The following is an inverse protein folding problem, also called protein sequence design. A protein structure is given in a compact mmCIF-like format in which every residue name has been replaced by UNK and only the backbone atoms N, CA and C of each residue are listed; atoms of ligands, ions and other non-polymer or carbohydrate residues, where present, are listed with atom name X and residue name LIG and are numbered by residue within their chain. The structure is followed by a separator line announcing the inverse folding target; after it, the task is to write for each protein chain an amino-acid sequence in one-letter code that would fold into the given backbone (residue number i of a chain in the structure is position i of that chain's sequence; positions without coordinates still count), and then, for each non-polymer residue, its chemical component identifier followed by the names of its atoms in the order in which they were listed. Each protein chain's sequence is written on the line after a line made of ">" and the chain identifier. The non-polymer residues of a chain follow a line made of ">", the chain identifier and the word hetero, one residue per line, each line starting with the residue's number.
data_IF_627972856075
#
_entry.id   IF_627972856075
#
_cell.length_a   1.000
_cell.length_b   1.000
_cell.length_c   1.000
_cell.angle_alpha   90.00
_cell.angle_beta   90.00
_cell.angle_gamma   90.00
#
_symmetry.space_group_name_H-M   'P 1'
#
loop_
_entity.id
_entity.type
_entity.pdbx_description
1 polymer ?
#
# COMPACT_ATOMS: atom_id res chain seq x y z
N UNK A 1 -37.89 73.65 -7.72
CA UNK A 1 -38.16 72.95 -8.56
C UNK A 1 -37.59 72.63 -9.37
N UNK A 2 -36.31 72.13 -9.53
CA UNK A 2 -36.28 70.28 -9.00
C UNK A 2 -34.56 70.21 -8.49
N UNK A 3 -34.55 68.87 -8.09
CA UNK A 3 -33.10 68.71 -7.89
C UNK A 3 -33.07 67.30 -8.39
N UNK A 4 -32.03 67.20 -9.04
CA UNK A 4 -31.29 66.36 -9.42
C UNK A 4 -30.43 65.25 -9.40
N UNK A 5 -30.97 63.95 -9.12
CA UNK A 5 -30.51 62.88 -8.42
C UNK A 5 -29.64 62.38 -9.78
N UNK A 6 -28.66 62.04 -9.83
CA UNK A 6 -27.51 61.41 -10.07
C UNK A 6 -27.53 59.93 -10.21
N UNK A 7 -27.93 59.06 -10.94
CA UNK A 7 -28.10 57.22 -10.74
C UNK A 7 -26.72 57.07 -11.05
N UNK A 8 -25.80 56.73 -10.29
CA UNK A 8 -24.25 56.23 -11.26
C UNK A 8 -24.43 54.71 -11.23
N UNK A 9 -25.35 54.01 -12.40
CA UNK A 9 -25.13 52.31 -12.91
C UNK A 9 -23.94 52.06 -12.93
N UNK A 10 -23.61 51.38 -11.69
CA UNK A 10 -21.94 50.64 -11.54
C UNK A 10 -22.60 49.65 -12.15
N UNK A 11 -22.11 49.12 -13.53
CA UNK A 11 -22.31 47.93 -13.86
C UNK A 11 -21.40 46.78 -13.34
N UNK A 12 -21.77 46.10 -12.02
CA UNK A 12 -21.06 44.95 -11.73
C UNK A 12 -21.00 43.59 -12.66
N UNK A 13 -19.65 44.17 -13.63
CA UNK A 13 -19.54 42.72 -14.32
C UNK A 13 -19.00 41.66 -13.38
N UNK A 14 -20.16 40.57 -12.88
CA UNK A 14 -19.74 39.60 -12.40
C UNK A 14 -18.55 38.94 -13.11
N UNK A 15 -16.85 39.15 -12.90
CA UNK A 15 -16.10 37.97 -13.41
C UNK A 15 -16.36 36.81 -12.68
N UNK A 16 -17.14 36.05 -13.05
CA UNK A 16 -17.18 34.34 -12.75
C UNK A 16 -15.63 33.96 -13.08
N UNK A 17 -15.02 33.49 -12.21
CA UNK A 17 -14.17 32.87 -12.30
C UNK A 17 -14.40 31.88 -12.88
N UNK A 18 -14.05 30.92 -14.00
CA UNK A 18 -13.84 30.24 -15.16
C UNK A 18 -12.90 29.14 -13.51
N UNK A 19 -14.23 28.04 -13.45
CA UNK A 19 -13.38 26.93 -12.66
C UNK A 19 -13.20 26.31 -13.98
N UNK A 20 -11.41 26.51 -14.15
CA UNK A 20 -11.09 25.61 -14.49
C UNK A 20 -10.91 24.14 -14.11
N UNK A 21 -11.71 22.95 -14.36
CA UNK A 21 -11.73 21.87 -14.00
C UNK A 21 -10.10 21.32 -13.12
N UNK A 22 -9.98 21.03 -12.14
CA UNK A 22 -8.92 20.82 -11.21
C UNK A 22 -8.15 19.78 -11.92
N UNK A 23 -6.86 19.88 -12.39
CA UNK A 23 -6.06 19.24 -13.58
C UNK A 23 -5.79 18.37 -12.45
N UNK A 24 -5.72 16.90 -13.19
CA UNK A 24 -5.42 15.67 -12.35
C UNK A 24 -4.09 15.89 -11.79
N UNK A 25 -4.01 16.11 -10.50
CA UNK A 25 -2.78 16.02 -9.67
C UNK A 25 -2.70 15.31 -8.76
N UNK A 26 -1.37 14.15 -8.66
CA UNK A 26 -1.48 13.20 -7.80
C UNK A 26 -0.18 13.88 -6.85
N UNK A 27 -0.57 13.31 -5.20
CA UNK A 27 -0.15 14.38 -4.47
C UNK A 27 1.18 13.43 -3.68
N UNK A 28 1.58 12.29 -4.20
CA UNK A 28 2.70 11.29 -3.80
C UNK A 28 4.02 11.66 -4.85
N UNK A 29 4.53 12.56 -5.50
CA UNK A 29 5.17 12.76 -6.33
C UNK A 29 6.65 12.08 -5.95
N UNK A 30 7.36 10.97 -6.78
CA UNK A 30 8.87 11.08 -6.11
C UNK A 30 9.02 8.91 -6.80
N UNK A 31 9.99 8.46 -6.47
CA UNK A 31 10.55 7.20 -6.20
C UNK A 31 9.64 6.39 -5.47
N UNK A 32 9.17 5.38 -5.92
CA UNK A 32 7.89 4.13 -4.95
C UNK A 32 8.63 3.42 -5.76
N UNK A 33 8.87 1.91 -4.91
CA UNK A 33 9.45 0.03 -5.33
C UNK A 33 7.74 -0.68 -5.51
N UNK A 34 7.50 -1.37 -6.37
CA UNK A 34 7.13 -2.46 -6.03
C UNK A 34 7.22 -3.79 -6.36
N UNK A 35 7.68 -4.96 -5.53
CA UNK A 35 8.17 -6.08 -5.16
C UNK A 35 10.31 -5.20 -5.50
N UNK A 36 10.32 -5.77 -6.69
CA UNK A 36 11.67 -5.29 -7.14
C UNK A 36 11.75 -4.13 -8.37
N UNK A 37 11.08 -3.54 -8.42
CA UNK A 37 11.00 -2.64 -10.06
C UNK A 37 10.64 -1.51 -8.97
N UNK A 38 11.32 -0.36 -9.73
CA UNK A 38 11.41 1.29 -9.56
C UNK A 38 9.46 1.39 -10.24
N UNK A 39 8.77 2.43 -9.75
CA UNK A 39 7.34 2.67 -10.02
C UNK A 39 7.16 4.76 -9.25
N UNK A 40 8.19 5.53 -10.94
CA UNK A 40 8.37 6.54 -10.84
C UNK A 40 6.83 7.06 -10.50
N UNK A 41 6.47 7.65 -9.53
CA UNK A 41 5.24 8.82 -9.29
C UNK A 41 5.60 10.11 -9.79
N UNK A 42 4.89 11.09 -10.89
CA UNK A 42 5.34 12.52 -11.03
C UNK A 42 3.95 13.13 -10.21
N UNK A 43 3.35 14.42 -10.92
CA UNK A 43 2.56 15.13 -10.38
C UNK A 43 1.11 14.81 -11.75
N UNK A 44 1.09 14.09 -12.32
CA UNK A 44 0.54 13.96 -13.54
C UNK A 44 0.74 12.16 -14.33
N UNK A 45 1.34 11.26 -13.53
CA UNK A 45 1.59 9.89 -13.75
C UNK A 45 2.17 9.13 -12.66
N UNK A 46 1.30 8.26 -12.82
CA UNK A 46 1.65 6.98 -11.83
C UNK A 46 2.59 5.34 -12.37
N UNK A 47 3.66 6.26 -12.90
CA UNK A 47 4.83 5.41 -13.47
C UNK A 47 3.89 4.76 -14.51
N UNK A 48 4.16 3.19 -14.70
CA UNK A 48 3.77 2.33 -15.69
C UNK A 48 2.75 2.33 -15.99
N UNK A 49 1.33 2.75 -14.95
CA UNK A 49 -0.05 2.86 -15.27
C UNK A 49 -0.42 3.83 -16.37
N UNK A 50 0.34 4.85 -16.15
CA UNK A 50 -0.08 5.92 -17.44
C UNK A 50 -0.42 7.09 -16.49
N UNK A 51 -0.58 8.69 -17.54
CA UNK A 51 -0.38 9.11 -17.20
C UNK A 51 -2.71 9.94 -16.57
N UNK A 52 -2.67 10.72 -15.80
CA UNK A 52 -3.95 11.11 -15.14
C UNK A 52 -5.02 11.63 -15.92
N UNK A 53 -5.79 11.65 -15.95
CA UNK A 53 -7.15 12.30 -17.15
C UNK A 53 -7.53 12.81 -15.79
N UNK A 54 -8.16 12.30 -15.50
CA UNK A 54 -9.00 12.58 -14.25
C UNK A 54 -9.03 11.86 -12.47
N UNK A 55 -9.72 12.77 -11.42
CA UNK A 55 -9.67 12.39 -10.19
C UNK A 55 -11.15 12.49 -9.81
N UNK A 56 -11.06 11.63 -8.80
CA UNK A 56 -12.62 12.17 -7.37
C UNK A 56 -11.66 11.40 -6.69
N UNK A 57 -11.81 12.26 -5.51
CA UNK A 57 -11.29 11.85 -4.33
C UNK A 57 -10.00 10.84 -4.53
N UNK A 58 -10.25 9.45 -4.06
CA UNK A 58 -9.39 8.56 -3.90
C UNK A 58 -9.86 7.56 -5.06
N UNK A 59 -10.63 8.11 -6.27
CA UNK A 59 -11.00 7.31 -7.50
C UNK A 59 -9.95 8.08 -8.74
N UNK A 60 -9.39 7.31 -9.40
CA UNK A 60 -8.92 7.83 -10.85
C UNK A 60 -8.59 7.36 -12.20
N UNK A 61 -8.85 7.80 -13.27
CA UNK A 61 -8.84 7.46 -14.77
C UNK A 61 -7.25 7.50 -14.70
N UNK A 62 -6.77 6.61 -15.21
CA UNK A 62 -5.56 6.86 -16.04
C UNK A 62 -5.58 6.05 -17.57
N UNK A 63 -4.99 7.44 -18.20
CA UNK A 63 -4.56 6.84 -19.89
C UNK A 63 -3.21 6.45 -20.31
N UNK A 64 -2.48 5.21 -20.70
CA UNK A 64 -1.40 5.06 -21.33
C UNK A 64 -1.54 4.60 -22.89
N UNK A 65 -0.87 5.22 -23.82
CA UNK A 65 -0.68 4.74 -25.04
C UNK A 65 0.08 3.28 -25.23
N UNK A 66 -0.70 2.60 -26.17
CA UNK A 66 0.16 1.34 -26.42
C UNK A 66 0.01 0.95 -27.74
N UNK A 67 0.38 -0.18 -28.38
CA UNK A 67 0.49 -0.34 -29.78
C UNK A 67 -0.98 -0.95 -29.99
N UNK A 68 -2.26 -1.31 -28.97
CA UNK A 68 -3.22 -1.61 -29.77
C UNK A 68 -4.24 0.14 -29.09
N UNK A 69 -3.51 0.81 -29.34
CA UNK A 69 -4.25 2.04 -29.25
C UNK A 69 -4.02 2.56 -27.72
N UNK A 70 -4.99 3.75 -27.22
CA UNK A 70 -5.26 4.45 -26.25
C UNK A 70 -5.96 3.36 -24.79
N UNK A 71 -5.11 3.23 -23.99
CA UNK A 71 -5.33 2.33 -23.02
C UNK A 71 -5.94 2.80 -21.59
N UNK A 72 -7.22 2.65 -21.01
CA UNK A 72 -7.82 3.35 -19.89
C UNK A 72 -7.36 2.41 -18.41
N UNK A 73 -7.02 3.12 -17.36
CA UNK A 73 -7.12 2.24 -16.54
C UNK A 73 -7.90 2.91 -15.17
N UNK A 74 -8.32 2.09 -14.53
CA UNK A 74 -9.02 2.72 -13.51
C UNK A 74 -8.53 2.41 -12.21
N UNK A 75 -8.42 3.81 -11.37
CA UNK A 75 -7.56 3.11 -9.79
C UNK A 75 -7.96 4.09 -8.92
N UNK A 76 -8.21 3.44 -7.72
CA UNK A 76 -8.55 3.33 -6.27
C UNK A 76 -7.22 3.55 -5.89
N UNK A 77 -6.62 4.23 -4.90
CA UNK A 77 -5.43 4.95 -3.77
C UNK A 77 -5.56 4.89 -3.02
N UNK A 78 -5.52 4.22 -2.20
CA UNK A 78 -5.29 4.33 -0.61
C UNK A 78 -4.29 4.54 0.05
N UNK A 79 -3.77 5.69 0.74
CA UNK A 79 -2.52 6.35 0.96
C UNK A 79 -2.68 5.79 3.11
N UNK A 80 -1.70 5.09 3.30
CA UNK A 80 -2.04 4.40 4.41
C UNK A 80 -0.70 4.86 5.36
N UNK A 81 0.28 5.13 4.43
CA UNK A 81 1.52 6.37 5.02
C UNK A 81 1.94 6.73 4.52
N UNK A 82 2.58 7.71 4.74
CA UNK A 82 3.22 8.80 4.08
C UNK A 82 4.57 8.03 3.38
N UNK A 83 5.10 6.36 3.49
CA UNK A 83 5.83 5.87 2.86
C UNK A 83 5.16 4.35 2.42
N UNK A 84 4.29 4.19 2.30
CA UNK A 84 3.31 3.53 2.36
C UNK A 84 1.93 3.67 1.78
N UNK A 85 2.25 3.35 -0.28
CA UNK A 85 0.75 3.47 -0.54
C UNK A 85 0.20 2.06 -1.48
N UNK A 86 -1.43 2.16 -0.69
CA UNK A 86 -1.77 0.91 -1.33
C UNK A 86 -2.99 1.52 -2.33
N UNK A 87 -3.04 0.58 -3.35
CA UNK A 87 -3.87 0.60 -4.66
C UNK A 87 -4.09 -0.46 -5.59
N UNK A 88 -5.75 -0.05 -5.84
CA UNK A 88 -6.23 -1.20 -6.68
C UNK A 88 -6.19 -0.71 -8.14
N UNK A 89 -5.75 -1.08 -9.36
CA UNK A 89 -6.09 -0.91 -10.61
C UNK A 89 -7.15 -1.87 -11.39
N UNK A 90 -7.43 -1.73 -12.44
CA UNK A 90 -7.97 -2.69 -13.47
C UNK A 90 -7.58 -2.71 -14.24
N UNK A 91 -6.96 -4.20 -14.91
CA UNK A 91 -6.56 -4.24 -16.84
C UNK A 91 -6.95 -3.03 -17.29
N UNK A 92 -6.14 -3.40 -18.86
CA UNK A 92 -6.49 -2.41 -19.54
C UNK A 92 -7.82 -2.55 -20.49
N UNK A 93 -8.41 -1.24 -20.49
CA UNK A 93 -9.47 -1.00 -20.96
C UNK A 93 -9.46 0.01 -22.37
N UNK A 94 -9.75 -0.64 -23.65
CA UNK A 94 -9.86 -0.24 -24.85
C UNK A 94 -11.09 0.39 -25.27
N UNK A 95 -11.60 1.64 -24.51
CA UNK A 95 -12.87 1.97 -24.68
C UNK A 95 -12.79 3.59 -24.67
N UNK A 96 -12.74 4.48 -26.08
CA UNK A 96 -12.43 5.73 -25.40
C UNK A 96 -13.72 6.47 -25.32
N UNK A 97 -14.71 5.80 -24.99
CA UNK A 97 -15.67 6.42 -24.03
C UNK A 97 -15.53 6.34 -22.22
N UNK A 98 -14.07 6.45 -22.11
CA UNK A 98 -14.24 5.86 -20.73
C UNK A 98 -13.82 6.93 -19.86
N UNK A 99 -14.96 7.31 -18.71
CA UNK A 99 -14.53 8.49 -18.10
C UNK A 99 -14.78 7.93 -16.43
N UNK A 100 -14.53 8.59 -15.66
CA UNK A 100 -14.14 8.01 -13.90
C UNK A 100 -15.47 7.44 -13.43
N UNK A 101 -16.29 8.32 -13.83
CA UNK A 101 -17.56 7.71 -13.02
C UNK A 101 -18.28 6.28 -13.92
N UNK A 102 -17.56 5.69 -14.89
CA UNK A 102 -17.82 4.84 -14.95
C UNK A 102 -16.89 3.43 -14.77
N UNK A 103 -15.96 3.61 -13.90
CA UNK A 103 -14.66 3.18 -12.95
C UNK A 103 -15.31 2.00 -12.35
N UNK A 104 -16.53 2.51 -11.02
CA UNK A 104 -17.28 1.29 -10.63
C UNK A 104 -17.74 0.46 -11.04
N UNK A 105 -18.13 -0.10 -11.94
CA UNK A 105 -18.54 -1.08 -12.95
C UNK A 105 -16.95 -1.71 -13.39
N UNK A 106 -16.20 -1.45 -13.31
CA UNK A 106 -14.89 -1.79 -13.83
C UNK A 106 -14.24 -3.10 -12.61
N UNK A 107 -14.43 -2.45 -11.02
CA UNK A 107 -13.75 -3.12 -10.18
C UNK A 107 -14.67 -4.34 -9.66
N UNK A 108 -13.86 -5.61 -9.91
CA UNK A 108 -14.49 -6.81 -9.11
C UNK A 108 -13.87 -6.51 -7.77
N UNK A 109 -14.62 -7.39 -6.42
CA UNK A 109 -14.36 -7.63 -5.48
C UNK A 109 -12.95 -8.65 -4.71
N UNK A 110 -12.63 -9.21 -6.03
CA UNK A 110 -11.11 -9.77 -5.63
C UNK A 110 -10.53 -9.35 -6.22
N UNK A 111 -10.33 -7.79 -6.95
CA UNK A 111 -9.30 -6.59 -7.58
C UNK A 111 -8.36 -6.95 -6.45
N UNK A 112 -7.05 -7.16 -6.89
CA UNK A 112 -5.42 -7.32 -6.43
C UNK A 112 -5.51 -6.04 -5.21
N UNK A 113 -4.95 -5.91 -4.07
CA UNK A 113 -4.40 -4.70 -3.83
C UNK A 113 -2.59 -4.64 -4.29
N UNK A 114 -2.60 -3.37 -4.57
CA UNK A 114 -0.85 -3.77 -4.98
C UNK A 114 -0.73 -2.32 -3.19
N UNK A 115 0.77 -2.98 -3.07
CA UNK A 115 1.56 -2.23 -1.90
C UNK A 115 3.25 -1.09 -2.91
N UNK A 116 3.28 -0.10 -2.23
CA UNK A 116 3.96 0.83 -3.16
C UNK A 116 5.25 0.72 -1.75
N UNK A 117 5.99 1.45 -1.77
CA UNK A 117 7.34 1.43 -0.74
C UNK A 117 7.47 2.63 -1.27
N UNK A 118 7.88 4.05 -0.46
CA UNK A 118 8.78 4.97 -0.94
C UNK A 118 10.05 4.27 -0.50
N UNK A 119 11.24 5.00 -1.98
CA UNK A 119 12.41 4.65 -1.29
C UNK A 119 12.68 5.07 -0.73
N UNK A 120 13.21 6.41 -0.75
CA UNK A 120 14.02 6.94 0.36
C UNK A 120 12.75 7.50 1.57
N UNK A 121 12.56 6.37 2.25
CA UNK A 121 11.50 6.45 3.40
C UNK A 121 12.10 6.81 4.68
N UNK A 122 11.51 7.88 5.16
CA UNK A 122 11.79 8.20 7.06
C UNK A 122 11.39 6.55 7.87
N UNK A 123 12.58 6.27 8.33
CA UNK A 123 12.64 5.22 9.41
C UNK A 123 11.70 5.93 10.46
N UNK A 124 10.98 5.42 11.17
CA UNK A 124 9.82 5.35 12.20
C UNK A 124 9.82 4.10 13.20
N UNK A 125 9.51 4.65 13.94
CA UNK A 125 9.76 3.51 15.44
C UNK A 125 9.02 2.31 15.15
N UNK A 126 9.28 1.37 15.58
CA UNK A 126 8.85 -0.22 15.18
C UNK A 126 7.84 -0.19 16.54
N UNK A 127 6.44 -0.62 15.69
CA UNK A 127 5.54 -1.03 16.25
C UNK A 127 5.51 -2.33 17.46
N UNK A 128 6.22 -3.00 17.67
CA UNK A 128 6.65 -4.11 18.32
C UNK A 128 7.84 -3.80 19.89
N UNK A 129 6.77 -4.40 20.82
CA UNK A 129 7.44 -4.43 22.15
C UNK A 129 8.72 -5.47 22.21
N UNK A 130 9.84 -5.51 22.00
CA UNK A 130 10.88 -6.14 21.78
C UNK A 130 11.45 -6.30 23.41
N UNK A 131 12.03 -7.42 23.31
CA UNK A 131 12.35 -8.67 22.98
C UNK A 131 10.81 -9.48 22.74
N UNK A 132 10.80 -10.38 21.91
CA UNK A 132 9.80 -11.27 21.72
C UNK A 132 10.15 -12.28 21.14
N UNK A 133 8.86 -13.77 21.26
CA UNK A 133 9.13 -14.73 20.99
C UNK A 133 8.09 -14.82 19.76
N UNK A 134 8.43 -15.58 19.11
CA UNK A 134 7.51 -16.06 17.32
C UNK A 134 7.82 -17.43 17.04
N UNK A 135 6.64 -17.89 16.49
CA UNK A 135 6.77 -18.73 15.17
C UNK A 135 6.94 -18.32 13.63
N UNK A 136 6.95 -18.90 12.52
CA UNK A 136 6.87 -17.90 11.45
C UNK A 136 6.35 -19.33 9.99
N UNK A 137 5.92 -18.54 9.31
CA UNK A 137 5.51 -19.50 8.29
C UNK A 137 6.33 -19.14 6.33
N UNK A 138 6.71 -19.84 6.11
CA UNK A 138 7.23 -19.11 4.13
C UNK A 138 6.35 -20.64 3.35
N UNK A 139 7.05 -19.69 2.28
CA UNK A 139 6.28 -21.14 0.94
C UNK A 139 6.69 -22.93 1.02
N UNK A 140 7.72 -22.57 1.89
CA UNK A 140 8.31 -24.20 2.16
C UNK A 140 7.72 -25.20 3.39
N UNK A 141 6.86 -24.12 4.08
CA UNK A 141 6.12 -24.97 5.06
C UNK A 141 6.15 -24.04 6.64
N UNK A 142 5.76 -24.35 7.66
CA UNK A 142 5.19 -23.79 9.06
C UNK A 142 6.30 -24.07 9.96
N UNK A 143 7.54 -23.33 10.54
CA UNK A 143 8.15 -23.99 11.51
C UNK A 143 7.78 -22.81 13.06
N UNK A 144 7.54 -24.35 13.43
CA UNK A 144 6.54 -24.06 14.81
C UNK A 144 7.08 -24.78 15.68
N UNK A 145 7.91 -25.60 15.50
CA UNK A 145 8.89 -26.69 16.68
C UNK A 145 9.60 -26.26 17.36
N UNK A 146 10.21 -25.26 16.75
CA UNK A 146 11.11 -23.99 17.18
C UNK A 146 11.12 -22.39 17.53
N UNK A 147 11.26 -22.02 18.28
CA UNK A 147 10.77 -20.59 18.73
C UNK A 147 11.85 -19.63 18.32
N UNK A 148 11.42 -18.54 17.17
CA UNK A 148 12.54 -17.62 17.05
C UNK A 148 12.38 -16.35 17.66
N UNK A 149 13.07 -15.51 17.78
CA UNK A 149 13.02 -14.30 18.45
C UNK A 149 13.27 -12.80 17.96
N UNK A 150 13.01 -11.79 18.48
CA UNK A 150 13.21 -10.75 18.15
C UNK A 150 13.82 -10.05 19.14
N UNK A 151 14.64 -9.07 18.89
CA UNK A 151 15.49 -8.16 19.85
C UNK A 151 15.62 -7.26 19.12
N UNK A 152 15.31 -6.20 19.57
CA UNK A 152 15.47 -4.49 19.61
C UNK A 152 17.35 -3.91 18.80
N UNK A 153 17.57 -3.22 18.02
CA UNK A 153 19.00 -2.58 17.96
C UNK A 153 18.95 -1.51 18.75
N UNK A 154 20.04 -1.03 18.59
CA UNK A 154 20.85 -0.10 19.42
C UNK A 154 19.57 1.14 19.03
N UNK A 155 18.67 1.40 18.01
CA UNK A 155 17.50 2.00 17.65
C UNK A 155 16.38 1.67 17.94
N UNK A 156 15.50 2.19 17.91
CA UNK A 156 14.37 1.81 18.43
C UNK A 156 13.41 1.69 16.80
N UNK A 157 13.88 2.19 16.06
CA UNK A 157 13.60 1.70 14.50
C UNK A 157 13.64 0.83 14.15
N UNK A 158 14.57 -0.20 14.72
CA UNK A 158 15.57 -1.17 14.34
C UNK A 158 15.38 -2.69 15.10
N UNK A 159 14.90 -3.76 14.40
CA UNK A 159 14.72 -4.59 14.57
C UNK A 159 15.57 -5.67 13.89
N UNK A 160 16.30 -6.71 15.07
CA UNK A 160 16.52 -7.88 14.70
C UNK A 160 16.09 -9.02 15.08
N UNK A 161 16.04 -9.63 13.69
CA UNK A 161 14.80 -11.04 13.92
C UNK A 161 15.77 -12.66 13.67
N UNK A 162 16.00 -13.13 14.87
CA UNK A 162 16.54 -14.40 14.30
C UNK A 162 16.02 -15.88 14.69
N UNK A 163 15.73 -16.45 13.32
CA UNK A 163 15.14 -17.41 13.10
C UNK A 163 16.13 -18.91 13.52
N UNK A 164 14.88 -19.63 14.06
CA UNK A 164 15.52 -20.69 14.43
C UNK A 164 15.12 -22.44 12.71
N UNK A 165 16.26 -23.15 12.60
CA UNK A 165 16.01 -23.87 11.91
C UNK A 165 14.97 -24.97 12.30
N UNK A 166 13.73 -25.36 11.64
CA UNK A 166 12.92 -26.36 11.99
C UNK A 166 13.08 -27.48 10.86
N UNK A 167 13.07 -28.74 11.45
CA UNK A 167 12.92 -29.96 11.24
C UNK A 167 12.11 -30.29 9.61
N UNK A 168 10.79 -29.62 10.08
CA UNK A 168 9.51 -29.40 9.31
C UNK A 168 9.61 -28.59 8.09
N UNK A 169 11.16 -28.12 7.68
CA UNK A 169 11.02 -26.89 6.92
C UNK A 169 12.61 -27.01 6.54
N UNK A 170 13.31 -28.01 6.07
CA UNK A 170 14.36 -28.64 5.67
C UNK A 170 15.55 -27.62 5.04
N UNK A 171 14.72 -26.60 4.23
CA UNK A 171 14.83 -25.72 3.17
C UNK A 171 15.48 -24.76 3.83
N UNK A 172 15.47 -24.27 4.79
CA UNK A 172 15.14 -23.20 6.28
C UNK A 172 16.24 -23.49 6.82
N UNK A 173 17.34 -22.50 6.86
CA UNK A 173 18.41 -22.57 7.66
C UNK A 173 18.57 -21.72 8.99
N UNK A 174 18.65 -21.00 9.82
CA UNK A 174 19.19 -20.57 10.98
C UNK A 174 19.56 -19.45 10.38
N UNK A 175 18.72 -18.37 10.65
CA UNK A 175 19.37 -16.94 10.08
C UNK A 175 19.25 -15.73 11.07
N UNK A 176 19.66 -14.56 10.76
CA UNK A 176 19.58 -13.43 11.36
C UNK A 176 18.94 -12.11 10.38
N UNK A 177 17.93 -11.78 10.48
CA UNK A 177 17.65 -10.67 9.80
C UNK A 177 17.41 -9.59 10.13
N UNK A 178 17.93 -8.47 10.04
CA UNK A 178 17.88 -7.27 10.55
C UNK A 178 16.89 -6.09 9.60
N UNK A 179 16.17 -5.38 10.45
CA UNK A 179 15.00 -4.38 9.36
C UNK A 179 15.06 -3.44 9.60
N UNK A 180 14.45 -1.90 9.08
CA UNK A 180 14.42 -0.90 9.63
C UNK A 180 12.82 -0.67 9.44
N UNK A 181 12.23 -0.70 10.34
CA UNK A 181 10.94 0.22 10.34
C UNK A 181 10.88 1.21 9.55
N UNK A 182 9.60 1.30 8.52
CA UNK A 182 9.46 2.56 7.60
C UNK A 182 7.84 2.69 7.93
N UNK A 183 7.07 2.73 8.35
CA UNK A 183 5.49 2.35 8.30
C UNK A 183 4.69 1.56 9.42
N UNK A 184 4.09 1.98 9.90
CA UNK A 184 2.88 1.33 10.77
C UNK A 184 1.20 1.68 10.56
N UNK A 185 0.40 0.85 10.62
CA UNK A 185 -1.10 1.25 10.36
C UNK A 185 -1.79 0.22 10.72
N UNK A 186 -2.77 0.12 10.83
CA UNK A 186 -3.94 -0.21 11.19
C UNK A 186 -4.83 -0.57 9.83
N UNK A 187 -5.09 -1.79 9.76
CA UNK A 187 -6.46 -2.17 8.62
C UNK A 187 -6.94 -3.15 8.94
N UNK A 188 -8.31 -3.56 8.83
CA UNK A 188 -9.48 -4.47 9.84
C UNK A 188 -9.04 -5.20 10.76
N UNK A 189 -8.86 -4.58 11.75
CA UNK A 189 -8.59 -4.95 12.89
C UNK A 189 -7.14 -5.55 13.08
N UNK A 190 -6.50 -5.62 11.95
CA UNK A 190 -4.96 -6.00 12.42
C UNK A 190 -4.15 -4.83 12.71
N UNK A 191 -2.99 -5.26 12.88
CA UNK A 191 -1.61 -4.28 12.56
C UNK A 191 -0.63 -4.21 11.86
N UNK A 192 -0.46 -3.92 10.98
CA UNK A 192 0.60 -3.35 10.16
C UNK A 192 1.89 -3.16 10.35
N UNK A 193 2.96 -3.38 9.69
CA UNK A 193 4.35 -2.41 9.04
C UNK A 193 4.89 -3.10 8.34
N UNK A 194 5.35 -1.73 7.71
CA UNK A 194 6.43 -2.46 6.37
C UNK A 194 8.11 -1.77 7.14
N UNK A 195 8.80 -2.80 6.55
CA UNK A 195 10.02 -2.68 7.40
C UNK A 195 10.90 -2.82 5.88
N UNK A 196 12.03 -1.85 5.74
CA UNK A 196 13.43 -1.99 4.95
C UNK A 196 14.08 -3.23 5.33
N UNK A 197 14.63 -4.00 4.43
CA UNK A 197 15.44 -5.26 4.86
C UNK A 197 16.81 -5.45 3.94
N UNK A 198 17.61 -5.00 4.97
CA UNK A 198 19.32 -4.55 4.27
C UNK A 198 19.84 -6.24 4.20
N UNK A 199 20.09 -6.55 2.79
CA UNK A 199 21.23 -7.69 2.32
C UNK A 199 22.61 -6.53 1.70
N UNK A 200 23.14 -7.05 1.64
CA UNK A 200 24.73 -7.02 1.15
C UNK A 200 24.61 -7.17 -0.48
N UNK A 201 23.28 -6.87 -1.06
CA UNK A 201 23.03 -7.15 -2.31
C UNK A 201 22.04 -6.44 -2.94
N UNK A 202 21.12 -5.69 -1.77
CA UNK A 202 20.25 -5.08 -2.33
C UNK A 202 19.75 -4.40 -0.78
N UNK A 203 18.53 -3.55 -1.37
CA UNK A 203 17.39 -3.23 -0.19
C UNK A 203 16.28 -3.94 -0.84
N UNK A 204 15.41 -4.64 0.26
CA UNK A 204 13.81 -5.05 -0.48
C UNK A 204 13.30 -4.79 0.80
N UNK A 205 11.53 -4.18 0.03
CA UNK A 205 10.70 -3.78 0.87
C UNK A 205 9.48 -4.95 1.58
N UNK A 206 9.30 -5.46 3.28
CA UNK A 206 8.37 -6.44 3.35
C UNK A 206 7.24 -5.67 4.27
N UNK A 207 6.10 -6.27 4.21
CA UNK A 207 5.24 -5.50 4.93
C UNK A 207 4.82 -7.36 5.78
N UNK A 208 4.77 -6.58 7.55
CA UNK A 208 4.02 -7.82 8.17
C UNK A 208 3.59 -7.65 8.78
N UNK A 209 2.61 -8.73 8.92
CA UNK A 209 1.24 -8.58 9.65
C UNK A 209 1.48 -8.78 11.38
N UNK A 210 0.98 -8.16 12.18
CA UNK A 210 0.86 -8.34 13.52
C UNK A 210 0.23 -8.91 14.15
N UNK A 211 0.29 -10.70 14.14
CA UNK A 211 -1.48 -11.33 15.22
C UNK A 211 -0.50 -11.21 16.53
N UNK A 212 -1.24 -10.30 17.39
CA UNK A 212 -1.14 -10.46 18.69
C UNK A 212 -2.25 -12.16 19.34
N UNK A 213 -2.12 -13.07 19.89
CA UNK A 213 -2.31 -14.04 20.16
C UNK A 213 -2.82 -13.66 22.05
N UNK A 214 -3.73 -13.37 22.18
CA UNK A 214 -4.09 -13.00 23.86
C UNK A 214 -3.72 -13.69 24.47
N UNK A 215 -3.86 -15.34 24.18
CA UNK A 215 -3.71 -16.60 25.32
C UNK A 215 -2.60 -16.93 25.52
N UNK A 216 -1.29 -16.42 25.29
CA UNK A 216 0.13 -16.62 25.62
C UNK A 216 0.78 -15.51 24.63
N UNK A 217 1.59 -15.00 25.44
CA UNK A 217 2.66 -13.87 25.21
C UNK A 217 3.11 -14.23 23.63
N UNK A 218 2.67 -14.41 22.40
CA UNK A 218 3.51 -15.21 21.41
C UNK A 218 2.87 -14.84 20.76
N UNK A 219 3.34 -14.18 19.05
CA UNK A 219 2.74 -13.37 17.65
C UNK A 219 3.37 -14.42 16.88
N UNK A 220 2.56 -14.64 15.63
CA UNK A 220 2.48 -15.46 14.37
C UNK A 220 2.44 -14.97 13.38
N UNK A 221 3.90 -14.18 13.02
CA UNK A 221 3.85 -13.68 11.39
C UNK A 221 3.59 -14.90 10.37
N UNK A 222 2.44 -14.38 9.57
CA UNK A 222 1.97 -14.95 8.59
C UNK A 222 2.54 -14.93 7.19
N UNK A 223 3.22 -14.99 6.42
CA UNK A 223 3.46 -14.79 4.92
C UNK A 223 2.30 -15.06 4.01
N UNK A 224 1.23 -14.24 3.57
CA UNK A 224 0.30 -15.03 2.78
C UNK A 224 0.44 -16.40 1.73
N UNK A 225 0.59 -17.21 1.81
CA UNK A 225 -0.31 -18.26 0.97
C UNK A 225 -0.50 -19.66 2.05
N UNK A 226 -1.75 -20.03 1.81
CA UNK A 226 -2.82 -20.95 2.68
C UNK A 226 -3.36 -21.40 4.09
N UNK A 227 -4.29 -21.04 4.33
CA UNK A 227 -5.29 -21.40 5.47
C UNK A 227 -5.79 -22.69 4.70
N UNK A 228 -5.96 -23.97 4.81
CA UNK A 228 -7.19 -24.53 4.63
C UNK A 228 -6.90 -25.63 6.06
N UNK A 229 -7.69 -25.60 6.62
CA UNK A 229 -7.73 -26.69 7.84
C UNK A 229 -7.17 -26.19 9.14
N UNK A 230 -8.65 -25.61 9.60
CA UNK A 230 -8.96 -25.73 11.22
C UNK A 230 -10.80 -25.57 10.76
N UNK A 231 -11.06 -26.86 10.70
CA UNK A 231 -12.75 -27.11 10.85
C UNK A 231 -12.74 -26.88 12.25
N UNK A 232 -12.75 -26.62 13.61
CA UNK A 232 -13.79 -26.27 14.39
C UNK A 232 -13.85 -25.45 15.15
N UNK A 233 -15.47 -24.72 15.88
CA UNK A 233 -16.14 -23.85 16.39
C UNK A 233 -15.52 -21.94 15.54
N UNK A 234 -16.46 -21.91 15.12
CA UNK A 234 -16.43 -20.98 14.02
C UNK A 234 -15.82 -19.48 14.53
N UNK A 235 -15.21 -18.74 13.44
CA UNK A 235 -14.96 -17.67 13.22
C UNK A 235 -14.81 -17.12 11.61
N UNK A 236 -15.25 -16.12 10.91
CA UNK A 236 -14.83 -15.69 9.55
C UNK A 236 -13.77 -16.19 8.93
N UNK A 237 -13.82 -16.65 7.44
CA UNK A 237 -12.86 -17.14 6.45
C UNK A 237 -12.89 -15.21 6.03
N UNK A 238 -11.53 -15.06 5.49
CA UNK A 238 -11.48 -14.28 4.10
C UNK A 238 -10.43 -14.69 3.19
N UNK A 239 -10.24 -15.08 2.56
CA UNK A 239 -9.09 -15.63 1.65
C UNK A 239 -8.58 -14.26 0.79
N UNK A 240 -7.22 -13.96 0.67
CA UNK A 240 -7.04 -13.90 -0.67
C UNK A 240 -6.06 -14.16 -1.12
N UNK A 241 -5.20 -14.71 -2.68
CA UNK A 241 -4.62 -15.22 -3.32
C UNK A 241 -4.28 -14.38 -3.73
N UNK A 242 -2.67 -14.71 -3.97
CA UNK A 242 -1.97 -14.25 -5.33
C UNK A 242 -2.16 -13.37 -6.68
#
# INVERSE_FOLDING_TARGET
>A
MYSAIVLFFCSIHSIIPLVNGAACVLPWPGVWIKGDREFNITQHSLGPLGSCRSKNNDQYLLSSNTDRGDCFRCLIVFPVHENVLQYKSTQCIFDSSMTLDRCRHHFSGDTTMHTLFRRESTAVQCPIEAPLNFTYHTSAGTCASRISSITRCADWTRLSFRYQACPENPTKEASVSEVECIASWQSLGHTFFAARVGNRRGESYRCFPLLLIPRQARYRFLWWHWLRHLQTTGVLMFTMQL
#
